data_IF_771433517909
#
_entry.id   IF_771433517909
#
_cell.length_a   1.000
_cell.length_b   1.000
_cell.length_c   1.000
_cell.angle_alpha   90.00
_cell.angle_beta   90.00
_cell.angle_gamma   90.00
#
_symmetry.space_group_name_H-M   'P 1'
#
loop_
_entity.id
_entity.type
_entity.pdbx_description
1 polymer ?
#
# COMPACT_ATOMS: atom_id res chain seq x y z
N UNK A 1 -34.37 -49.94 32.90
CA UNK A 1 -33.91 -50.15 31.68
C UNK A 1 -33.47 -48.56 31.21
N UNK A 2 -32.46 -47.61 30.99
CA UNK A 2 -32.21 -46.63 30.64
C UNK A 2 -31.54 -46.21 28.97
N UNK A 3 -32.40 -45.81 28.16
CA UNK A 3 -32.10 -45.87 26.69
C UNK A 3 -30.57 -45.28 26.99
N UNK A 4 -29.38 -45.56 25.89
CA UNK A 4 -28.18 -45.03 25.82
C UNK A 4 -28.37 -43.33 25.12
N UNK A 5 -27.68 -42.87 25.28
CA UNK A 5 -27.24 -41.15 24.56
C UNK A 5 -26.93 -41.53 23.40
N UNK A 6 -27.34 -40.67 22.76
CA UNK A 6 -27.90 -40.49 21.07
C UNK A 6 -27.01 -38.82 21.32
N UNK A 7 -25.06 -38.31 20.98
CA UNK A 7 -25.03 -37.62 21.24
C UNK A 7 -24.85 -37.12 19.30
N UNK A 8 -25.92 -36.31 19.16
CA UNK A 8 -25.77 -35.80 17.91
C UNK A 8 -25.03 -34.24 17.70
N UNK A 9 -23.50 -34.81 17.68
CA UNK A 9 -22.51 -33.29 17.52
C UNK A 9 -23.39 -32.49 16.43
N UNK A 10 -23.83 -31.32 16.43
CA UNK A 10 -24.30 -30.09 15.25
C UNK A 10 -22.67 -29.68 15.08
N UNK A 11 -22.32 -29.91 13.33
CA UNK A 11 -21.24 -29.94 12.68
C UNK A 11 -21.45 -28.07 12.40
N UNK A 12 -20.89 -27.22 13.24
CA UNK A 12 -20.86 -25.75 12.40
C UNK A 12 -20.04 -25.61 11.83
N UNK A 13 -20.57 -25.32 10.25
CA UNK A 13 -19.64 -25.04 9.55
C UNK A 13 -18.95 -23.51 9.58
N UNK A 14 -17.73 -23.44 10.67
CA UNK A 14 -16.91 -22.12 10.64
C UNK A 14 -17.30 -21.86 8.57
N UNK A 15 -17.97 -20.67 8.12
CA UNK A 15 -17.53 -20.06 7.08
C UNK A 15 -16.32 -19.00 7.71
N UNK A 16 -15.06 -19.05 7.73
CA UNK A 16 -14.28 -18.46 8.02
C UNK A 16 -13.94 -17.34 7.03
N UNK A 17 -14.59 -15.97 7.43
CA UNK A 17 -14.35 -14.95 6.52
C UNK A 17 -13.31 -14.47 6.27
N UNK A 18 -12.41 -14.81 4.93
CA UNK A 18 -10.93 -13.87 4.57
C UNK A 18 -11.76 -12.69 4.28
N UNK A 19 -11.57 -11.30 5.18
CA UNK A 19 -12.00 -10.15 4.98
C UNK A 19 -10.44 -10.35 3.78
N UNK A 20 -10.80 -9.52 2.74
CA UNK A 20 -9.84 -8.58 1.75
C UNK A 20 -9.65 -7.69 2.82
N UNK A 21 -8.02 -7.93 3.05
CA UNK A 21 -6.99 -6.93 3.43
C UNK A 21 -7.39 -5.92 2.54
N UNK A 22 -8.10 -4.80 2.33
CA UNK A 22 -7.98 -3.88 1.97
C UNK A 22 -6.50 -2.74 2.21
N UNK A 23 -6.25 -2.32 1.10
CA UNK A 23 -5.30 -1.74 1.87
C UNK A 23 -6.07 -0.37 2.58
N UNK A 24 -5.14 0.15 3.92
CA UNK A 24 -5.88 0.95 4.29
C UNK A 24 -5.78 2.24 3.88
N UNK A 25 -6.87 2.87 3.62
CA UNK A 25 -6.97 4.34 3.15
C UNK A 25 -6.68 5.24 3.79
N UNK A 26 -4.97 5.43 3.25
CA UNK A 26 -4.55 6.81 3.99
C UNK A 26 -4.97 8.11 3.85
N UNK A 27 -5.65 8.31 5.20
CA UNK A 27 -5.94 9.87 5.26
C UNK A 27 -4.96 11.26 4.80
N UNK A 28 -5.22 11.82 3.76
CA UNK A 28 -4.90 12.97 3.47
C UNK A 28 -3.93 13.89 4.69
N UNK A 29 -4.74 13.89 5.52
CA UNK A 29 -3.75 14.36 6.73
C UNK A 29 -2.35 13.46 7.27
N UNK A 30 -2.42 12.07 7.06
CA UNK A 30 -1.29 11.19 7.14
C UNK A 30 -0.50 11.85 6.67
N UNK A 31 -0.63 11.28 5.13
CA UNK A 31 -0.36 11.45 3.78
C UNK A 31 0.50 13.08 4.10
N UNK A 32 0.08 14.21 4.41
CA UNK A 32 0.55 15.46 4.52
C UNK A 32 1.82 15.12 5.56
N UNK A 33 2.12 14.69 6.23
CA UNK A 33 2.68 14.56 7.48
C UNK A 33 3.79 13.35 7.32
N UNK A 34 3.85 12.69 6.00
CA UNK A 34 5.09 11.72 5.64
C UNK A 34 6.40 12.69 5.63
N UNK A 35 7.58 12.26 5.89
CA UNK A 35 8.13 12.59 4.99
C UNK A 35 8.79 12.62 3.93
N UNK A 36 9.46 13.45 2.92
CA UNK A 36 9.71 13.09 1.55
C UNK A 36 10.48 11.71 1.04
N UNK A 37 10.94 11.09 1.99
CA UNK A 37 11.46 9.45 2.13
C UNK A 37 10.49 8.39 1.94
N UNK A 38 8.77 9.08 2.19
CA UNK A 38 8.06 7.80 1.75
C UNK A 38 7.24 7.72 0.53
N UNK A 39 8.01 8.84 -0.29
CA UNK A 39 7.44 8.91 -1.71
C UNK A 39 8.44 8.70 -3.26
N UNK A 40 7.80 8.66 -3.68
CA UNK A 40 8.62 7.90 -5.20
C UNK A 40 9.88 8.79 -5.62
N UNK A 41 8.71 9.84 -5.57
CA UNK A 41 9.78 11.24 -6.46
C UNK A 41 9.46 12.58 -5.64
N UNK A 42 10.31 13.19 -5.36
CA UNK A 42 9.77 14.65 -4.79
C UNK A 42 10.04 15.92 -5.51
N UNK A 43 9.06 16.62 -6.32
CA UNK A 43 9.52 17.50 -7.43
C UNK A 43 9.52 18.75 -6.72
N UNK A 44 10.30 20.13 -6.99
CA UNK A 44 10.75 21.49 -6.65
C UNK A 44 9.66 21.98 -7.62
N UNK A 45 8.35 22.43 -7.65
CA UNK A 45 7.66 23.61 -8.43
C UNK A 45 8.46 24.80 -8.67
N UNK A 46 8.39 26.06 -9.85
CA UNK A 46 9.05 27.21 -9.58
C UNK A 46 8.84 28.42 -8.35
N UNK A 47 8.00 28.12 -7.74
CA UNK A 47 7.56 28.49 -7.11
C UNK A 47 7.80 28.02 -5.43
N UNK A 48 8.85 27.08 -5.59
CA UNK A 48 9.80 26.73 -4.60
C UNK A 48 9.26 25.73 -3.71
N UNK A 49 7.54 25.36 -3.73
CA UNK A 49 7.16 24.41 -3.17
C UNK A 49 7.17 22.49 -3.79
N UNK A 50 7.24 21.83 -2.45
CA UNK A 50 7.58 20.61 -2.55
C UNK A 50 6.07 19.63 -3.36
N UNK A 51 6.14 18.93 -4.25
CA UNK A 51 5.31 18.03 -5.04
C UNK A 51 5.86 16.58 -4.38
N UNK A 52 5.18 15.79 -3.98
CA UNK A 52 5.32 14.49 -3.35
C UNK A 52 4.26 13.53 -4.09
N UNK A 53 5.58 13.07 -4.93
CA UNK A 53 4.29 11.66 -5.83
C UNK A 53 4.83 10.16 -5.11
N UNK A 54 3.29 9.64 -5.35
CA UNK A 54 3.44 8.28 -5.07
C UNK A 54 4.01 7.83 -3.75
N UNK A 55 3.48 7.69 -2.82
CA UNK A 55 3.67 7.66 -1.71
C UNK A 55 3.36 5.93 -1.24
N UNK A 56 4.27 5.54 -0.47
CA UNK A 56 4.72 3.94 -0.41
C UNK A 56 5.65 3.29 0.79
N UNK A 57 5.98 4.32 1.86
CA UNK A 57 6.45 4.32 2.81
C UNK A 57 5.26 4.96 3.90
N UNK A 58 5.42 3.82 5.38
CA UNK A 58 4.54 4.55 6.08
C UNK A 58 5.19 5.04 6.95
N UNK A 59 5.02 6.02 8.07
CA UNK A 59 5.64 6.75 9.17
C UNK A 59 6.56 6.60 10.18
N UNK A 60 6.83 5.13 9.84
CA UNK A 60 7.97 4.36 10.39
C UNK A 60 9.52 3.94 9.23
N UNK A 61 8.93 4.72 8.10
CA UNK A 61 9.95 4.63 6.85
C UNK A 61 9.58 3.37 6.45
N UNK A 62 8.66 2.15 6.70
CA UNK A 62 8.86 0.85 6.17
C UNK A 62 7.80 0.77 4.83
N UNK A 63 8.02 0.12 3.67
CA UNK A 63 7.50 -0.27 2.71
C UNK A 63 5.84 -0.72 3.48
N UNK A 64 4.92 -0.27 2.55
CA UNK A 64 3.81 -0.65 2.57
C UNK A 64 3.04 -1.56 1.23
N UNK A 65 3.13 -2.37 1.45
CA UNK A 65 3.28 -3.42 0.36
C UNK A 65 1.61 -2.94 -0.60
N UNK A 66 0.87 -2.46 0.08
CA UNK A 66 -0.78 -1.91 -0.38
C UNK A 66 -0.27 -0.90 -1.52
N UNK A 67 0.25 0.19 -0.71
CA UNK A 67 0.18 1.58 -1.01
C UNK A 67 1.79 1.23 -2.42
N UNK A 68 2.68 0.38 -2.20
CA UNK A 68 3.72 -0.02 -3.00
C UNK A 68 2.63 -0.49 -4.22
N UNK A 69 2.03 -1.32 -4.36
CA UNK A 69 0.97 -1.59 -5.65
C UNK A 69 0.28 -0.67 -6.14
N UNK A 70 -0.44 0.10 -5.47
CA UNK A 70 -1.06 1.49 -5.57
C UNK A 70 -0.27 2.32 -6.50
N UNK A 71 0.83 2.59 -5.74
CA UNK A 71 2.05 3.23 -6.39
C UNK A 71 2.05 2.95 -7.88
N UNK A 72 2.55 1.52 -7.93
CA UNK A 72 3.23 0.96 -9.60
C UNK A 72 1.44 1.32 -10.66
N UNK A 73 0.63 1.10 -10.40
CA UNK A 73 -0.67 0.94 -10.91
C UNK A 73 -0.81 2.53 -11.26
N UNK A 74 -0.74 3.20 -10.88
CA UNK A 74 -0.82 5.05 -11.12
C UNK A 74 0.39 5.47 -11.79
N UNK A 75 1.29 4.96 -11.87
CA UNK A 75 2.63 5.58 -12.53
C UNK A 75 2.27 6.50 -13.64
N UNK A 76 1.37 6.05 -14.62
CA UNK A 76 1.11 6.60 -15.78
C UNK A 76 0.24 7.76 -15.68
N UNK A 77 -0.73 7.75 -14.68
CA UNK A 77 -1.52 8.88 -13.91
C UNK A 77 -1.04 10.15 -13.60
N UNK A 78 0.18 10.07 -13.47
CA UNK A 78 1.11 10.97 -12.30
C UNK A 78 1.04 11.91 -13.49
N UNK A 79 0.95 13.58 -13.23
CA UNK A 79 1.21 14.76 -13.84
C UNK A 79 2.75 15.11 -13.12
N UNK A 80 3.72 14.96 -14.29
CA UNK A 80 4.73 15.17 -13.74
C UNK A 80 5.39 16.21 -14.08
N UNK A 81 6.15 17.23 -13.16
CA UNK A 81 6.95 18.69 -13.79
C UNK A 81 8.16 17.96 -14.69
N UNK A 82 9.10 17.10 -14.38
CA UNK A 82 9.76 16.82 -15.38
C UNK A 82 9.56 15.61 -15.57
N UNK A 83 9.16 15.02 -17.07
CA UNK A 83 9.21 14.08 -17.01
C UNK A 83 10.17 13.02 -17.22
N UNK A 84 11.24 12.96 -16.94
CA UNK A 84 12.29 12.65 -16.67
C UNK A 84 12.19 11.40 -15.40
N UNK A 85 10.90 12.40 -14.00
CA UNK A 85 10.91 11.22 -13.34
C UNK A 85 9.72 10.18 -12.91
N UNK A 86 9.51 10.37 -14.58
CA UNK A 86 8.49 9.19 -14.73
C UNK A 86 9.07 7.93 -14.21
N UNK A 87 10.89 8.05 -15.15
CA UNK A 87 11.44 6.76 -15.22
C UNK A 87 12.08 6.72 -13.92
N UNK A 88 12.57 7.42 -12.81
CA UNK A 88 12.78 7.49 -11.61
C UNK A 88 11.71 7.32 -10.72
N UNK A 89 10.77 7.43 -10.82
CA UNK A 89 9.51 6.71 -9.76
C UNK A 89 9.60 5.17 -10.48
N UNK A 90 9.26 4.82 -11.68
CA UNK A 90 9.27 3.59 -11.64
C UNK A 90 10.22 2.66 -11.65
N UNK A 91 11.70 2.98 -11.29
CA UNK A 91 12.72 1.85 -11.26
C UNK A 91 12.52 2.10 -10.24
N UNK A 92 12.91 3.24 -8.93
CA UNK A 92 12.57 3.41 -7.65
C UNK A 92 11.24 2.46 -6.95
N UNK A 93 10.54 2.25 -7.38
CA UNK A 93 8.77 1.49 -7.34
C UNK A 93 9.48 0.02 -7.37
N UNK A 94 9.92 -0.36 -8.60
CA UNK A 94 10.53 -1.84 -8.96
C UNK A 94 11.66 -2.20 -7.89
N UNK A 95 12.51 -1.41 -7.46
CA UNK A 95 13.75 -1.62 -6.71
C UNK A 95 12.90 -2.36 -5.21
N UNK A 96 11.90 -1.40 -4.94
CA UNK A 96 11.20 -2.20 -3.76
C UNK A 96 10.49 -3.39 -4.14
N UNK A 97 10.19 -3.57 -5.01
CA UNK A 97 9.21 -4.64 -5.43
C UNK A 97 9.82 -5.96 -5.64
N UNK A 98 11.30 -5.89 -5.96
CA UNK A 98 12.20 -6.67 -6.11
C UNK A 98 12.80 -6.98 -4.84
N UNK A 99 12.72 -6.47 -3.93
CA UNK A 99 13.27 -6.78 -2.37
C UNK A 99 12.55 -7.01 -1.50
N UNK A 100 10.81 -7.15 -1.71
CA UNK A 100 9.96 -7.82 -1.38
C UNK A 100 10.05 -9.06 -2.10
N UNK A 101 10.40 -9.82 -2.93
CA UNK A 101 10.35 -10.85 -3.61
C UNK A 101 11.35 -11.78 -3.23
N UNK A 102 12.37 -10.87 -2.61
CA UNK A 102 13.81 -11.69 -2.54
C UNK A 102 13.60 -12.14 -1.07
#
# INVERSE_FOLDING_TARGET
>A
MLPRMACVTLAALALTWCAPAAAEEWSRTYISRLPDSAFAVVETAPDGRKVRHLPHHDGTGAVDLAHLKAARSRLGQVKWLDAANEEKARRHLEEHWQELDR
#
